data_IF_149840173155
#
_entry.id   IF_149840173155
#
_cell.length_a   1.000
_cell.length_b   1.000
_cell.length_c   1.000
_cell.angle_alpha   90.00
_cell.angle_beta   90.00
_cell.angle_gamma   90.00
#
_symmetry.space_group_name_H-M   'P 1'
#
loop_
_entity.id
_entity.type
_entity.pdbx_description
1 polymer ?
#
# COMPACT_ATOMS: atom_id res chain seq x y z
N UNK A 1 -13.08 32.27 -20.50
CA UNK A 1 -11.94 31.76 -20.21
C UNK A 1 -12.15 30.23 -20.21
N UNK A 2 -11.01 29.73 -21.21
CA UNK A 2 -11.16 28.34 -21.36
C UNK A 2 -9.44 27.68 -20.64
N UNK A 3 -10.27 26.68 -19.26
CA UNK A 3 -8.95 26.21 -18.35
C UNK A 3 -8.15 25.76 -19.60
N UNK A 4 -6.48 25.28 -19.93
CA UNK A 4 -6.21 24.07 -20.75
C UNK A 4 -6.50 22.78 -20.00
N UNK A 5 -6.85 21.72 -20.95
CA UNK A 5 -6.60 20.35 -20.34
C UNK A 5 -5.34 20.10 -20.10
N UNK A 6 -5.16 19.51 -18.90
CA UNK A 6 -4.31 19.28 -18.04
C UNK A 6 -2.80 18.07 -19.08
N UNK A 7 -2.11 18.50 -18.87
CA UNK A 7 -0.95 17.87 -19.94
C UNK A 7 -0.71 16.19 -19.66
N UNK A 8 -0.62 15.34 -20.08
CA UNK A 8 -0.37 13.74 -19.53
C UNK A 8 1.07 13.69 -18.86
N UNK A 9 2.11 14.34 -19.67
CA UNK A 9 3.08 14.40 -18.67
C UNK A 9 2.82 15.13 -17.62
N UNK A 10 2.37 16.17 -16.88
CA UNK A 10 2.59 16.28 -15.56
C UNK A 10 1.90 15.00 -14.57
N UNK A 11 0.56 14.44 -14.85
CA UNK A 11 0.36 13.22 -14.18
C UNK A 11 0.89 11.80 -13.89
N UNK A 12 1.95 11.43 -15.00
CA UNK A 12 2.40 10.89 -15.38
C UNK A 12 4.19 10.91 -14.33
N UNK A 13 4.58 12.13 -13.81
CA UNK A 13 5.63 12.48 -13.04
C UNK A 13 5.24 12.69 -11.90
N UNK A 14 4.17 13.25 -11.33
CA UNK A 14 3.31 13.17 -9.74
C UNK A 14 2.95 11.69 -9.55
N UNK A 15 3.06 11.03 -10.50
CA UNK A 15 2.20 8.95 -10.09
C UNK A 15 4.13 9.00 -9.94
N UNK A 16 4.91 9.14 -10.65
CA UNK A 16 6.29 8.58 -10.54
C UNK A 16 7.13 8.58 -9.36
N UNK A 17 6.38 10.19 -8.59
CA UNK A 17 7.42 10.33 -7.13
C UNK A 17 6.84 9.78 -6.09
N UNK A 18 5.44 10.05 -5.81
CA UNK A 18 4.46 9.43 -4.91
C UNK A 18 5.08 7.92 -4.23
N UNK A 19 4.89 8.18 -2.87
CA UNK A 19 6.02 7.03 -2.06
C UNK A 19 4.41 6.49 -1.44
N UNK A 20 4.58 4.98 -1.22
CA UNK A 20 3.08 4.39 -0.35
C UNK A 20 2.77 5.99 1.15
N UNK A 21 3.90 6.23 1.48
CA UNK A 21 3.94 7.17 2.84
C UNK A 21 2.71 8.05 1.92
N UNK A 22 2.94 8.47 1.32
CA UNK A 22 2.20 9.44 0.92
C UNK A 22 0.39 9.31 0.40
N UNK A 23 0.55 8.16 0.27
CA UNK A 23 -0.87 7.70 0.43
C UNK A 23 -1.69 7.67 1.84
N UNK A 24 -0.50 7.29 2.62
CA UNK A 24 -1.05 6.46 4.35
C UNK A 24 -1.39 7.59 5.12
N UNK A 25 -0.59 8.31 5.04
CA UNK A 25 0.01 9.73 5.31
C UNK A 25 -1.73 10.36 5.85
N UNK A 26 -2.55 10.61 5.35
CA UNK A 26 -3.72 10.88 5.12
C UNK A 26 -5.18 10.08 6.02
N UNK A 27 -4.97 8.90 6.29
CA UNK A 27 -5.11 8.20 6.56
C UNK A 27 -5.70 8.30 8.34
N UNK A 28 -7.12 8.15 8.27
CA UNK A 28 -7.55 7.95 10.33
C UNK A 28 -6.65 6.84 10.67
N UNK A 29 -7.28 6.80 12.15
CA UNK A 29 -6.68 5.18 12.76
C UNK A 29 -7.48 4.13 12.30
N UNK A 30 -8.65 4.42 11.98
CA UNK A 30 -9.61 3.10 11.37
C UNK A 30 -9.10 2.53 9.92
N UNK A 31 -8.78 3.74 9.28
CA UNK A 31 -8.21 3.32 7.75
C UNK A 31 -6.81 3.30 7.90
N UNK A 32 -5.98 3.38 8.57
CA UNK A 32 -4.89 2.60 9.06
C UNK A 32 -4.85 1.08 9.36
N UNK A 33 -5.68 1.44 10.58
CA UNK A 33 -5.88 -0.04 11.16
C UNK A 33 -5.89 -1.12 9.75
N UNK A 34 -7.14 -1.08 9.39
CA UNK A 34 -8.01 -1.67 8.18
C UNK A 34 -6.58 -1.91 6.97
N UNK A 35 -5.96 -0.97 7.03
CA UNK A 35 -4.94 -0.97 5.68
C UNK A 35 -3.79 -1.96 6.55
N UNK A 36 -3.39 -2.08 7.63
CA UNK A 36 -2.10 -2.90 8.47
C UNK A 36 -3.07 -4.12 8.46
N UNK A 37 -4.18 -4.54 8.87
CA UNK A 37 -4.72 -6.12 8.71
C UNK A 37 -4.69 -6.74 7.09
N UNK A 38 -4.50 -5.98 5.76
CA UNK A 38 -4.89 -6.24 4.45
C UNK A 38 -3.17 -6.82 4.30
N UNK A 39 -2.40 -6.24 5.12
CA UNK A 39 -1.07 -6.78 4.60
C UNK A 39 -0.03 -7.51 5.19
N UNK A 40 -1.06 -8.63 5.96
CA UNK A 40 -0.73 -9.77 6.65
C UNK A 40 0.63 -9.87 7.36
N UNK A 41 0.26 -8.87 8.18
CA UNK A 41 2.07 -8.21 9.21
C UNK A 41 1.69 -9.08 10.45
N UNK A 42 0.79 -9.96 10.29
CA UNK A 42 0.91 -11.25 11.55
C UNK A 42 0.75 -10.61 12.93
N UNK A 43 0.06 -9.45 13.03
CA UNK A 43 -0.35 -8.71 14.20
C UNK A 43 -1.48 -9.28 14.49
N UNK A 44 -1.85 -9.42 15.96
CA UNK A 44 -2.92 -10.23 17.23
C UNK A 44 -4.02 -8.98 17.44
N UNK A 45 -5.12 -9.58 17.61
CA UNK A 45 -6.05 -8.94 18.19
C UNK A 45 -5.63 -7.82 19.07
N UNK A 46 -4.92 -8.10 20.60
CA UNK A 46 -4.23 -7.69 21.24
C UNK A 46 -3.47 -6.28 20.65
N UNK A 47 -2.83 -6.36 19.90
CA UNK A 47 -2.05 -5.80 18.86
C UNK A 47 -2.18 -4.70 18.50
N UNK A 48 -3.78 -4.65 17.47
CA UNK A 48 -4.89 -4.05 17.05
C UNK A 48 -5.12 -2.89 18.29
N UNK A 49 -5.98 -3.61 19.47
CA UNK A 49 -6.43 -2.99 20.42
C UNK A 49 -5.57 -1.68 20.98
N UNK A 50 -3.82 -2.22 20.73
CA UNK A 50 -2.98 -1.23 21.09
C UNK A 50 -2.99 0.28 20.11
N UNK A 51 -2.64 0.04 18.82
CA UNK A 51 -2.78 0.61 18.29
C UNK A 51 -4.19 1.52 18.00
N UNK A 52 -5.26 0.98 18.20
CA UNK A 52 -6.80 1.79 18.85
C UNK A 52 -6.68 2.53 19.76
N UNK A 53 -6.63 2.24 20.96
CA UNK A 53 -6.52 2.58 22.02
C UNK A 53 -5.12 4.10 22.30
N UNK A 54 -4.01 3.61 21.64
CA UNK A 54 -3.21 4.98 22.29
C UNK A 54 -2.78 6.22 20.93
N UNK A 55 -3.51 5.97 19.99
CA UNK A 55 -3.88 6.92 18.80
C UNK A 55 -2.22 7.47 17.60
N UNK A 56 -1.30 6.32 17.86
CA UNK A 56 0.02 6.35 16.92
C UNK A 56 0.72 7.81 16.93
N UNK A 57 0.71 7.59 18.39
CA UNK A 57 1.85 8.94 18.67
C UNK A 57 3.41 8.80 19.59
N UNK A 58 3.25 7.71 19.94
CA UNK A 58 4.61 7.16 20.77
C UNK A 58 5.22 5.68 20.55
N UNK A 59 6.30 5.38 21.29
CA UNK A 59 7.20 3.91 21.12
C UNK A 59 5.58 3.08 21.78
N UNK A 60 4.95 2.14 20.67
CA UNK A 60 3.76 1.23 21.19
C UNK A 60 5.06 -0.17 22.38
N UNK A 61 6.24 -0.06 22.02
CA UNK A 61 6.59 -0.65 23.20
C UNK A 61 6.46 0.01 24.55
N UNK A 62 6.56 1.21 25.04
CA UNK A 62 5.93 1.22 26.07
C UNK A 62 4.02 1.37 27.03
N UNK A 63 3.41 1.09 25.29
CA UNK A 63 1.86 0.72 25.58
C UNK A 63 1.87 -1.05 26.05
N UNK A 64 2.90 -1.68 26.20
CA UNK A 64 2.10 -3.29 26.34
C UNK A 64 3.14 -3.56 24.57
N UNK A 65 2.57 -3.02 23.81
CA UNK A 65 3.31 -3.65 22.14
C UNK A 65 4.20 -4.86 22.28
N UNK A 66 4.61 -6.31 22.01
CA UNK A 66 5.88 -6.92 22.37
C UNK A 66 6.53 -6.33 21.38
N UNK A 67 8.20 -6.35 21.68
CA UNK A 67 8.99 -6.06 20.46
C UNK A 67 9.53 -6.58 19.06
N UNK A 68 8.42 -8.14 19.22
CA UNK A 68 8.36 -8.45 17.63
C UNK A 68 7.01 -7.58 17.02
N UNK A 69 5.96 -7.47 17.29
CA UNK A 69 4.98 -6.70 16.54
C UNK A 69 5.33 -5.12 16.43
N UNK A 70 6.14 -5.09 17.53
CA UNK A 70 6.98 -3.57 16.88
C UNK A 70 7.68 -3.53 15.72
N UNK A 71 8.86 -4.70 16.00
CA UNK A 71 10.08 -4.48 14.99
C UNK A 71 9.10 -4.36 13.14
N UNK A 72 7.96 -5.66 13.13
CA UNK A 72 7.55 -5.55 12.11
C UNK A 72 7.07 -4.26 11.60
N UNK A 73 5.49 -3.72 12.88
CA UNK A 73 5.73 -2.57 11.93
C UNK A 73 6.70 -1.19 11.55
N UNK A 74 8.21 -1.02 12.23
CA UNK A 74 8.92 -0.55 11.93
C UNK A 74 9.55 -0.50 10.76
N UNK A 75 9.51 -2.31 10.14
CA UNK A 75 10.38 -2.87 9.22
C UNK A 75 9.25 -2.58 8.03
N UNK A 76 7.74 -2.27 8.16
CA UNK A 76 6.70 -1.99 6.96
C UNK A 76 6.78 -0.54 6.62
N UNK A 77 6.96 0.37 7.99
CA UNK A 77 6.80 1.96 7.72
C UNK A 77 8.17 1.99 6.46
N UNK A 78 9.27 1.73 7.24
CA UNK A 78 10.44 1.67 5.91
C UNK A 78 10.23 1.33 4.83
N UNK A 79 9.45 0.07 4.77
CA UNK A 79 9.32 0.20 3.26
C UNK A 79 8.50 0.86 2.61
N UNK A 80 7.65 1.68 3.34
CA UNK A 80 6.88 2.76 2.57
C UNK A 80 7.45 3.79 2.43
N UNK A 81 8.56 4.14 2.46
CA UNK A 81 9.02 5.34 2.03
C UNK A 81 9.99 4.85 0.71
N UNK A 82 9.61 3.64 0.16
CA UNK A 82 10.09 3.26 -1.41
C UNK A 82 9.18 3.90 -2.20
N UNK A 83 9.51 4.73 -3.00
CA UNK A 83 8.98 4.89 -4.19
C UNK A 83 7.69 3.90 -4.88
N UNK A 84 6.60 4.22 -5.32
CA UNK A 84 5.34 3.37 -5.85
C UNK A 84 6.01 3.14 -7.28
N UNK A 85 6.86 1.48 -7.54
CA UNK A 85 7.36 1.11 -8.36
C UNK A 85 6.84 1.39 -10.02
N UNK A 86 6.85 2.53 -10.37
CA UNK A 86 5.82 3.18 -11.90
C UNK A 86 6.15 2.04 -12.79
N UNK A 87 5.26 2.14 -13.17
CA UNK A 87 4.62 0.69 -14.43
C UNK A 87 5.03 0.72 -15.55
N UNK A 88 5.59 2.19 -15.87
CA UNK A 88 6.53 2.54 -17.08
C UNK A 88 7.60 1.72 -17.15
N UNK A 89 8.08 1.54 -15.81
CA UNK A 89 9.88 0.84 -15.88
C UNK A 89 9.70 -0.63 -15.85
N UNK A 90 8.57 -0.91 -16.40
CA UNK A 90 8.48 -2.65 -16.79
C UNK A 90 8.84 -2.94 -18.32
N UNK A 91 10.37 -3.30 -18.45
CA UNK A 91 11.29 -3.12 -19.19
C UNK A 91 11.44 -4.84 -20.30
N UNK A 92 10.89 -5.81 -19.21
CA UNK A 92 10.71 -6.85 -19.92
C UNK A 92 9.85 -8.08 -19.49
N UNK A 93 9.15 -9.07 -20.26
CA UNK A 93 8.69 -10.03 -19.91
C UNK A 93 8.62 -10.50 -18.19
N UNK A 94 10.07 -10.72 -17.79
CA UNK A 94 10.34 -11.21 -16.46
C UNK A 94 9.75 -10.15 -15.60
N UNK A 95 9.78 -8.85 -15.43
CA UNK A 95 9.56 -7.90 -14.36
C UNK A 95 7.86 -7.72 -14.72
N UNK A 96 7.32 -8.32 -15.43
CA UNK A 96 5.76 -8.44 -15.73
C UNK A 96 4.79 -9.45 -15.10
N UNK A 97 6.10 -10.61 -15.14
CA UNK A 97 5.41 -11.91 -14.64
C UNK A 97 5.92 -11.77 -13.17
N UNK A 98 6.66 -10.90 -12.87
CA UNK A 98 7.22 -10.85 -11.35
C UNK A 98 5.96 -10.06 -10.63
N UNK A 99 5.46 -9.03 -11.48
CA UNK A 99 4.30 -8.51 -10.34
C UNK A 99 3.13 -8.82 -10.96
N UNK A 100 2.76 -9.92 -12.28
CA UNK A 100 1.45 -10.61 -12.10
C UNK A 100 1.30 -11.27 -10.97
N UNK A 101 2.40 -12.19 -10.57
CA UNK A 101 2.74 -12.67 -9.09
C UNK A 101 2.32 -11.90 -7.96
N UNK A 102 3.03 -10.66 -7.84
CA UNK A 102 2.91 -10.09 -6.41
C UNK A 102 1.23 -9.64 -6.34
N UNK A 103 0.63 -9.29 -7.21
CA UNK A 103 -1.20 -9.68 -7.57
C UNK A 103 -2.04 -10.64 -7.24
N UNK A 104 -1.46 -11.51 -7.26
CA UNK A 104 -1.91 -12.87 -7.63
C UNK A 104 -2.91 -13.25 -8.59
N UNK A 105 -1.91 -12.73 -9.68
CA UNK A 105 -2.41 -12.71 -10.74
C UNK A 105 -1.62 -14.20 -11.30
N UNK A 106 -2.25 -15.11 -11.90
CA UNK A 106 -1.24 -16.06 -12.31
C UNK A 106 -1.53 -15.72 -14.29
N UNK A 107 -0.41 -15.22 -14.54
CA UNK A 107 -0.45 -14.61 -15.97
C UNK A 107 -0.27 -15.49 -17.41
N UNK A 108 -0.94 -16.77 -16.76
CA UNK A 108 -0.92 -18.11 -17.79
C UNK A 108 -2.44 -17.73 -18.76
N UNK A 109 -3.33 -16.94 -18.47
CA UNK A 109 -4.93 -16.68 -18.33
C UNK A 109 -5.45 -15.31 -18.13
N UNK A 110 -5.67 -14.64 -19.18
CA UNK A 110 -6.74 -13.37 -18.45
C UNK A 110 -7.83 -13.79 -17.87
N UNK A 111 -8.42 -14.90 -18.18
CA UNK A 111 -9.64 -15.05 -17.60
C UNK A 111 -9.46 -15.52 -16.16
N UNK A 112 -8.23 -15.89 -15.80
CA UNK A 112 -7.59 -15.25 -13.80
C UNK A 112 -8.14 -14.05 -13.40
N UNK A 113 -8.68 -12.95 -14.20
CA UNK A 113 -8.31 -11.61 -13.58
C UNK A 113 -10.18 -11.58 -13.43
N UNK A 114 -10.97 -11.13 -12.66
CA UNK A 114 -11.95 -10.72 -12.41
C UNK A 114 -12.71 -9.76 -13.35
N UNK A 115 -13.39 -10.06 -14.36
CA UNK A 115 -14.07 -9.15 -15.67
C UNK A 115 -14.90 -8.50 -14.95
N UNK A 116 -15.01 -6.77 -15.12
CA UNK A 116 -15.88 -6.11 -14.97
C UNK A 116 -17.45 -6.51 -16.11
N UNK A 117 -18.39 -6.50 -14.45
CA UNK A 117 -19.97 -7.08 -15.47
C UNK A 117 -20.75 -5.57 -15.31
N UNK A 118 -21.34 -4.93 -16.70
CA UNK A 118 -21.81 -3.61 -16.19
C UNK A 118 -22.98 -4.20 -16.34
N UNK A 119 -23.60 -3.02 -14.92
CA UNK A 119 -24.89 -3.38 -14.14
C UNK A 119 -25.93 -2.38 -15.43
N UNK A 120 -26.50 -3.59 -16.13
CA UNK A 120 -27.74 -2.46 -17.35
C UNK A 120 -28.73 -1.16 -16.46
#
# INVERSE_FOLDING_TARGET
MSSLPASPASITEEISSRTMSDVVKDFNTEELIDYLERKDLKLDEDDIKILRKEKISEKLERYGMKGGPSTVLVEFIESLSQKLRNYSSLKTLDDLKKMLRRNKVNGEDITSIKQFTPGG
#
